data_IF_679907114794
#
_entry.id   IF_679907114794
#
_cell.length_a   1.000
_cell.length_b   1.000
_cell.length_c   1.000
_cell.angle_alpha   90.00
_cell.angle_beta   90.00
_cell.angle_gamma   90.00
#
_symmetry.space_group_name_H-M   'P 1'
#
loop_
_entity.id
_entity.type
_entity.pdbx_description
1 polymer ?
#
# COMPACT_ATOMS: atom_id res chain seq x y z
N UNK A 1 22.24 3.60 -11.71
CA UNK A 1 22.14 4.92 -10.54
C UNK A 1 22.62 4.11 -9.00
N UNK A 2 23.43 4.64 -8.25
CA UNK A 2 23.43 4.37 -6.79
C UNK A 2 22.09 4.78 -5.64
N UNK A 3 21.39 4.24 -5.47
CA UNK A 3 20.14 4.98 -4.73
C UNK A 3 20.27 4.83 -3.37
N UNK A 4 21.67 4.32 -2.37
CA UNK A 4 21.89 3.92 -1.21
C UNK A 4 20.63 2.83 -0.16
N UNK A 5 19.95 2.31 -1.27
CA UNK A 5 18.82 1.53 -0.76
C UNK A 5 19.26 0.05 -0.37
N UNK A 6 20.32 -0.53 -1.27
CA UNK A 6 20.96 -1.40 -0.70
C UNK A 6 21.21 -2.25 0.87
N UNK A 7 20.92 -3.74 1.28
CA UNK A 7 20.28 -3.88 2.71
C UNK A 7 19.48 -3.14 3.26
N UNK A 8 18.48 -2.34 3.11
CA UNK A 8 17.71 -1.77 3.59
C UNK A 8 16.82 -2.64 3.41
N UNK A 9 15.32 -3.15 4.56
CA UNK A 9 14.48 -3.28 4.89
C UNK A 9 12.74 -2.41 4.26
N UNK A 10 12.07 -3.73 3.40
CA UNK A 10 10.61 -3.07 2.83
C UNK A 10 9.60 -3.87 3.24
N UNK A 11 8.67 -3.84 3.81
CA UNK A 11 6.71 -3.83 4.14
C UNK A 11 6.37 -3.68 2.53
N UNK A 12 5.77 -4.59 1.84
CA UNK A 12 4.87 -4.12 0.56
C UNK A 12 3.67 -4.35 0.77
N UNK A 13 2.75 -3.96 1.28
CA UNK A 13 1.79 -4.30 1.07
C UNK A 13 0.60 -4.44 0.02
N UNK A 14 -0.56 -5.32 -0.63
CA UNK A 14 -0.94 -5.55 -1.72
C UNK A 14 -0.47 -5.98 -2.67
N UNK A 15 0.77 -6.77 -2.80
CA UNK A 15 1.76 -6.79 -3.21
C UNK A 15 2.02 -8.45 -4.37
N UNK A 16 0.33 -9.12 -4.41
CA UNK A 16 0.14 -10.35 -4.91
C UNK A 16 0.31 -10.06 -6.46
N UNK A 17 0.22 -8.92 -6.86
CA UNK A 17 -0.03 -8.34 -8.43
C UNK A 17 0.09 -6.60 -8.42
N UNK A 18 -0.05 -6.04 -9.48
CA UNK A 18 -0.16 -4.68 -10.35
C UNK A 18 0.91 -4.15 -9.43
N UNK A 19 0.55 -2.76 -8.78
CA UNK A 19 1.34 -1.12 -8.48
C UNK A 19 2.22 -2.42 -7.04
N UNK A 20 1.51 -2.49 -6.57
CA UNK A 20 2.42 -3.14 -4.87
C UNK A 20 3.80 -4.45 -5.28
N UNK A 21 3.20 -5.15 -6.75
CA UNK A 21 4.30 -6.06 -6.79
C UNK A 21 5.42 -5.74 -7.71
N UNK A 22 5.16 -4.44 -8.84
CA UNK A 22 5.90 -3.85 -9.32
C UNK A 22 6.75 -2.77 -8.33
N UNK A 23 6.73 -2.22 -6.87
CA UNK A 23 7.18 -1.28 -6.72
C UNK A 23 8.16 -2.60 -5.55
N UNK A 24 7.52 -4.12 -5.13
CA UNK A 24 8.67 -5.14 -4.69
C UNK A 24 9.59 -5.49 -5.38
N UNK A 25 9.39 -5.40 -7.15
CA UNK A 25 10.33 -5.83 -7.90
C UNK A 25 11.20 -4.62 -8.27
N UNK A 26 10.83 -3.56 -8.40
CA UNK A 26 11.95 -2.06 -8.43
C UNK A 26 13.09 -2.18 -7.09
N UNK A 27 12.20 -1.78 -5.83
CA UNK A 27 13.06 -2.67 -4.54
C UNK A 27 13.84 -3.39 -4.26
N UNK A 28 13.48 -4.97 -4.66
CA UNK A 28 13.94 -5.91 -4.43
C UNK A 28 15.24 -5.77 -5.65
N UNK A 29 15.15 -5.12 -6.69
CA UNK A 29 16.32 -5.38 -7.97
C UNK A 29 17.38 -4.26 -7.07
N UNK A 30 17.25 -3.32 -6.21
CA UNK A 30 17.93 -2.49 -5.42
C UNK A 30 18.74 -2.98 -4.43
N UNK A 31 18.46 -4.33 -4.45
CA UNK A 31 19.20 -5.16 -3.19
C UNK A 31 18.54 -4.90 -1.77
N UNK A 32 17.08 -4.84 -1.86
CA UNK A 32 16.08 -4.26 -0.28
C UNK A 32 15.59 -5.44 -0.23
N UNK A 33 15.85 -5.76 1.19
CA UNK A 33 15.42 -6.90 1.60
C UNK A 33 13.47 -6.75 2.19
N UNK A 34 12.79 -7.56 0.65
CA UNK A 34 11.81 -7.07 0.97
C UNK A 34 10.51 -8.23 1.72
N UNK A 35 9.53 -7.95 1.99
CA UNK A 35 8.94 -8.36 2.90
C UNK A 35 7.68 -8.01 2.39
N UNK A 36 6.76 -8.82 1.19
CA UNK A 36 5.33 -8.84 0.67
C UNK A 36 4.18 -9.24 1.69
N UNK A 37 3.00 -8.18 1.78
CA UNK A 37 1.56 -8.81 1.85
C UNK A 37 0.86 -8.83 1.74
N UNK A 38 -0.13 -9.76 1.44
CA UNK A 38 -1.50 -9.81 0.45
C UNK A 38 -1.99 -10.92 1.43
N UNK A 39 -3.66 -11.00 1.14
CA UNK A 39 -4.34 -11.83 1.67
C UNK A 39 -4.67 -13.44 1.06
N UNK A 40 -3.93 -13.33 0.15
CA UNK A 40 -3.97 -15.04 -0.88
C UNK A 40 -2.41 -15.66 -0.60
N UNK A 41 -1.91 -16.05 0.02
CA UNK A 41 -0.88 -17.20 0.19
C UNK A 41 -0.36 -17.38 -0.93
N UNK A 42 -1.20 -18.51 -2.12
CA UNK A 42 -0.62 -18.54 -2.86
C UNK A 42 0.08 -18.16 -4.13
N UNK A 43 -1.14 -16.95 -4.21
CA UNK A 43 -0.82 -15.38 -5.22
C UNK A 43 0.70 -14.64 -4.76
N UNK A 44 0.55 -14.64 -3.72
CA UNK A 44 1.79 -14.01 -2.59
C UNK A 44 3.25 -14.66 -2.57
N UNK A 45 2.95 -15.89 -2.87
CA UNK A 45 3.93 -16.76 -2.60
C UNK A 45 4.47 -17.14 -4.09
N UNK A 46 3.62 -17.16 -5.06
CA UNK A 46 4.31 -17.31 -6.30
C UNK A 46 4.96 -15.99 -6.99
N UNK A 47 4.31 -14.36 -6.40
CA UNK A 47 5.13 -13.18 -6.50
C UNK A 47 6.65 -13.24 -6.11
N UNK A 48 6.55 -13.22 -4.70
CA UNK A 48 7.82 -13.82 -4.43
C UNK A 48 8.88 -14.18 -5.05
N UNK A 49 8.56 -15.78 -5.28
CA UNK A 49 9.37 -16.40 -6.00
C UNK A 49 9.72 -15.46 -7.39
N UNK A 50 8.63 -15.25 -8.08
CA UNK A 50 9.30 -14.46 -9.05
C UNK A 50 10.03 -13.36 -9.53
N UNK A 51 9.99 -12.48 -8.08
CA UNK A 51 10.64 -11.88 -7.69
C UNK A 51 12.01 -11.88 -7.53
N UNK A 52 12.22 -12.80 -6.73
CA UNK A 52 13.47 -13.59 -6.03
C UNK A 52 14.17 -14.07 -7.43
N UNK A 53 13.53 -14.58 -8.30
CA UNK A 53 14.22 -15.14 -9.43
C UNK A 53 14.90 -14.34 -10.53
N UNK A 54 14.16 -12.70 -10.40
CA UNK A 54 14.36 -12.07 -11.33
C UNK A 54 15.39 -10.89 -10.93
N UNK A 55 15.07 -10.80 -9.78
CA UNK A 55 16.28 -9.70 -9.08
C UNK A 55 17.51 -10.64 -8.64
N UNK A 56 17.58 -11.40 -7.89
CA UNK A 56 19.14 -12.22 -7.65
C UNK A 56 18.92 -12.36 -6.04
N UNK A 57 17.78 -12.03 -5.42
CA UNK A 57 17.64 -11.57 -3.82
C UNK A 57 16.66 -12.12 -3.20
N UNK A 58 16.45 -12.19 -1.90
CA UNK A 58 15.45 -13.44 -1.35
C UNK A 58 14.57 -12.34 -1.19
N UNK A 59 12.99 -13.11 -1.27
CA UNK A 59 12.00 -12.18 -1.16
C UNK A 59 11.15 -12.83 0.16
N UNK A 60 10.65 -12.67 0.97
CA UNK A 60 10.06 -13.07 2.11
C UNK A 60 8.50 -12.00 1.84
N UNK A 61 7.93 -13.63 2.24
CA UNK A 61 6.29 -12.86 2.06
C UNK A 61 5.14 -13.37 3.59
N UNK A 62 4.16 -12.72 3.80
CA UNK A 62 3.19 -12.96 4.98
C UNK A 62 1.70 -12.82 4.32
N UNK A 63 1.09 -13.60 4.07
CA UNK A 63 -0.28 -14.02 3.86
C UNK A 63 -1.18 -13.60 5.40
N UNK A 64 -1.17 -11.92 5.17
CA UNK A 64 -2.11 -10.90 6.31
C UNK A 64 -3.29 -10.07 6.07
N UNK A 65 -4.43 -10.10 6.44
CA UNK A 65 -4.87 -8.73 6.00
C UNK A 65 -4.94 -7.82 7.19
N UNK A 66 -4.17 -6.85 6.57
CA UNK A 66 -3.59 -5.82 7.09
C UNK A 66 -4.86 -4.56 7.90
N UNK A 67 -6.21 -5.00 7.75
CA UNK A 67 -7.13 -4.18 8.31
C UNK A 67 -7.28 -4.77 9.55
N UNK A 68 -6.89 -5.93 9.65
CA UNK A 68 -7.19 -6.47 11.63
C UNK A 68 -5.71 -6.36 11.94
N UNK A 69 -5.46 -6.10 13.30
CA UNK A 69 -5.03 -6.02 14.28
C UNK A 69 -3.84 -6.78 14.22
N UNK A 70 -4.02 -8.31 14.12
CA UNK A 70 -3.25 -9.50 14.16
C UNK A 70 -2.56 -9.76 12.48
N UNK A 71 -3.16 -9.44 11.35
CA UNK A 71 -2.56 -9.12 10.30
C UNK A 71 -1.33 -8.11 10.66
N UNK A 72 -1.47 -7.25 11.05
CA UNK A 72 -0.33 -5.96 11.18
C UNK A 72 0.74 -6.68 12.05
N UNK A 73 0.33 -7.37 13.05
CA UNK A 73 1.20 -7.94 14.09
C UNK A 73 1.93 -9.25 13.24
N UNK A 74 2.03 -9.68 12.87
CA UNK A 74 2.08 -10.93 11.56
C UNK A 74 3.34 -10.39 10.69
N UNK A 75 2.64 -9.48 10.00
CA UNK A 75 3.36 -8.75 9.11
C UNK A 75 5.01 -8.05 10.06
N UNK A 76 4.15 -7.26 11.07
CA UNK A 76 5.65 -6.49 11.70
C UNK A 76 6.80 -7.40 12.25
N UNK A 77 5.97 -8.21 13.01
CA UNK A 77 6.65 -10.06 13.61
C UNK A 77 7.76 -10.55 12.45
N UNK A 78 8.01 -10.61 11.34
CA UNK A 78 8.23 -10.84 10.27
C UNK A 78 9.54 -9.59 9.59
N UNK A 79 9.18 -8.14 10.09
CA UNK A 79 9.82 -7.00 9.62
C UNK A 79 9.67 -6.36 10.51
N UNK A 80 10.00 -6.36 11.64
CA UNK A 80 9.86 -5.43 12.87
C UNK A 80 10.32 -4.34 12.84
N UNK A 81 11.73 -3.84 11.90
CA UNK A 81 12.04 -2.32 11.90
C UNK A 81 11.59 -2.34 10.31
N UNK A 82 11.28 -1.92 9.40
CA UNK A 82 11.30 -1.44 8.12
C UNK A 82 11.91 -0.28 8.20
N UNK A 83 12.73 0.12 6.76
CA UNK A 83 12.85 1.54 6.51
C UNK A 83 12.23 2.02 5.54
N UNK A 84 11.20 1.02 5.21
CA UNK A 84 10.25 1.55 3.56
C UNK A 84 9.12 1.04 4.27
N UNK A 85 8.28 1.63 4.18
CA UNK A 85 6.79 1.35 4.22
C UNK A 85 5.77 1.43 2.70
N UNK A 86 5.17 0.71 2.24
CA UNK A 86 4.54 0.29 0.90
C UNK A 86 3.23 0.19 1.42
N UNK A 87 2.10 1.29 1.37
CA UNK A 87 0.91 1.21 1.89
C UNK A 87 0.11 1.12 0.40
N UNK A 88 -0.30 0.23 0.31
CA UNK A 88 -1.33 -0.16 -0.73
C UNK A 88 -2.65 -1.25 -0.66
N UNK A 89 -3.32 -1.12 -0.64
CA UNK A 89 -5.04 -1.70 -0.60
C UNK A 89 -5.83 -1.92 -1.92
N UNK A 90 -6.24 -3.01 -2.04
CA UNK A 90 -7.75 -2.81 -2.90
C UNK A 90 -8.67 -1.78 -2.71
N UNK A 91 -9.17 -0.72 -3.62
CA UNK A 91 -10.38 0.22 -3.60
C UNK A 91 -11.57 -0.94 -3.01
N UNK A 92 -12.57 -0.44 -2.85
CA UNK A 92 -13.84 -0.23 -2.69
C UNK A 92 -14.27 -0.53 -3.88
N UNK A 93 -15.50 -1.52 -4.06
CA UNK A 93 -16.09 -1.77 -5.42
C UNK A 93 -16.88 0.11 -5.80
N UNK A 94 -17.28 -0.09 -7.16
CA UNK A 94 -17.79 1.22 -7.90
C UNK A 94 -19.34 0.90 -7.65
N UNK A 95 -19.99 2.14 -6.79
CA UNK A 95 -21.23 2.10 -6.93
C UNK A 95 -22.43 3.60 -6.90
N UNK A 96 -23.44 3.61 -7.09
CA UNK A 96 -23.94 4.65 -6.92
C UNK A 96 -23.95 5.32 -5.63
N UNK A 97 -23.42 6.57 -5.44
CA UNK A 97 -23.30 7.09 -3.96
C UNK A 97 -24.67 6.71 -3.08
N UNK A 98 -25.43 6.85 -3.92
CA UNK A 98 -27.16 7.19 -3.34
C UNK A 98 -27.47 5.64 -2.70
N UNK A 99 -26.58 4.61 -3.14
CA UNK A 99 -27.14 3.14 -2.32
C UNK A 99 -26.26 2.96 -1.20
N UNK A 100 -24.77 3.72 -1.18
CA UNK A 100 -23.92 3.37 -0.23
C UNK A 100 -24.03 3.69 1.33
N UNK A 101 -24.11 2.69 1.74
CA UNK A 101 -24.50 2.53 3.55
C UNK A 101 -23.07 2.75 4.34
N UNK A 102 -23.89 2.92 5.64
CA UNK A 102 -22.59 3.45 6.61
C UNK A 102 -21.72 2.52 7.01
N UNK A 103 -21.86 0.88 6.63
CA UNK A 103 -21.04 -0.15 6.48
C UNK A 103 -20.04 -0.36 5.12
N UNK A 104 -20.62 0.18 4.19
CA UNK A 104 -19.73 0.45 3.24
C UNK A 104 -18.90 1.32 3.38
N UNK A 105 -19.07 2.44 3.59
CA UNK A 105 -18.20 3.11 4.41
C UNK A 105 -17.08 3.11 5.50
N UNK A 106 -17.34 2.31 6.26
CA UNK A 106 -16.35 2.07 7.32
C UNK A 106 -15.43 0.93 6.54
N UNK A 107 -16.21 0.11 5.83
CA UNK A 107 -15.46 -0.99 5.52
C UNK A 107 -14.25 -0.28 4.15
N UNK A 108 -14.60 0.87 3.68
CA UNK A 108 -13.77 1.39 2.52
C UNK A 108 -12.83 1.86 3.46
N UNK A 109 -12.98 2.99 4.87
CA UNK A 109 -12.20 3.26 5.73
C UNK A 109 -11.05 2.82 6.27
N UNK A 110 -11.89 1.45 6.85
CA UNK A 110 -10.68 0.20 7.21
C UNK A 110 -9.29 -0.02 6.39
N UNK A 111 -10.07 -0.43 4.99
CA UNK A 111 -9.23 -0.89 3.85
C UNK A 111 -8.55 0.17 3.17
N UNK A 112 -8.63 1.59 3.11
CA UNK A 112 -7.80 2.16 2.22
C UNK A 112 -7.50 3.71 3.03
N UNK A 113 -7.39 4.00 3.98
CA UNK A 113 -7.64 4.96 5.50
C UNK A 113 -6.61 4.30 6.97
N UNK A 114 -7.23 3.86 7.64
CA UNK A 114 -6.98 2.90 8.84
C UNK A 114 -6.02 2.13 8.97
N UNK A 115 -6.22 1.01 8.08
CA UNK A 115 -5.31 0.27 8.06
C UNK A 115 -3.60 0.85 7.92
N UNK A 116 -3.66 1.56 6.24
CA UNK A 116 -2.56 2.70 6.55
C UNK A 116 -1.70 3.31 7.80
N UNK A 117 -3.04 4.06 8.22
CA UNK A 117 -2.43 4.93 8.77
C UNK A 117 -1.81 4.45 10.59
N UNK A 118 -2.68 3.06 10.71
CA UNK A 118 -2.29 2.27 11.90
C UNK A 118 -0.71 1.62 11.87
N UNK A 119 -0.31 1.30 10.33
CA UNK A 119 1.10 0.85 9.77
C UNK A 119 1.59 2.09 10.20
N UNK A 120 1.58 3.14 9.66
CA UNK A 120 2.51 4.39 9.41
C UNK A 120 2.86 4.38 11.25
N UNK A 121 2.09 4.44 12.00
CA UNK A 121 1.84 4.55 13.04
C UNK A 121 2.96 4.06 14.25
N UNK A 122 2.75 2.51 13.76
CA UNK A 122 3.89 1.49 14.04
C UNK A 122 5.08 1.75 13.79
N UNK A 123 5.27 2.19 12.89
CA UNK A 123 6.71 1.80 12.35
C UNK A 123 7.17 3.37 12.34
N UNK A 124 6.58 4.30 12.33
CA UNK A 124 6.95 6.17 12.44
C UNK A 124 8.46 6.37 13.49
N UNK A 125 8.44 5.95 15.14
CA UNK A 125 9.28 6.53 15.96
C UNK A 125 10.20 5.76 15.92
N UNK A 126 10.23 4.48 15.43
CA UNK A 126 11.46 3.60 14.93
C UNK A 126 12.01 4.28 14.08
N UNK A 127 11.58 4.66 12.72
CA UNK A 127 11.91 5.27 11.73
C UNK A 127 12.75 6.70 12.17
N UNK A 128 12.48 7.61 13.10
CA UNK A 128 12.43 8.91 13.43
C UNK A 128 13.90 8.48 14.81
N UNK A 129 13.92 7.25 15.20
CA UNK A 129 14.73 7.25 16.00
C UNK A 129 16.30 6.08 14.90
N UNK A 130 16.01 6.24 14.36
CA UNK A 130 17.39 5.64 13.07
C UNK A 130 17.42 6.66 12.07
N UNK A 131 16.51 7.44 12.20
CA UNK A 131 17.00 9.34 11.56
C UNK A 131 16.90 8.51 9.82
N UNK A 132 15.90 7.85 9.51
CA UNK A 132 16.08 7.12 8.55
C UNK A 132 14.18 6.53 8.31
N UNK A 133 13.55 6.69 7.26
CA UNK A 133 12.19 6.47 6.85
C UNK A 133 11.59 6.82 5.42
N UNK A 134 11.16 5.90 5.17
CA UNK A 134 10.01 6.31 3.37
C UNK A 134 8.89 5.59 3.67
N UNK A 135 8.09 6.15 3.70
CA UNK A 135 6.95 5.76 3.35
C UNK A 135 5.60 6.19 2.51
N UNK A 136 5.64 5.49 1.09
CA UNK A 136 4.58 5.61 0.39
C UNK A 136 3.37 4.93 0.50
N UNK A 137 2.06 6.14 0.09
CA UNK A 137 1.19 5.63 0.29
C UNK A 137 0.31 5.28 -1.01
N UNK A 138 0.02 4.33 -1.52
CA UNK A 138 -0.44 4.09 -3.23
C UNK A 138 -1.61 4.82 -3.29
N UNK A 139 -2.10 6.05 -3.26
CA UNK A 139 -3.49 6.65 -3.30
C UNK A 139 -4.60 6.19 -4.80
N UNK A 140 -4.63 7.20 -4.96
CA UNK A 140 -5.24 7.88 -6.38
C UNK A 140 -5.51 9.02 -6.94
N UNK A 141 -5.36 9.40 -8.28
CA UNK A 141 -5.67 10.98 -8.92
C UNK A 141 -7.25 11.16 -8.64
N UNK A 142 -8.03 9.92 -8.52
CA UNK A 142 -9.43 10.86 -7.65
C UNK A 142 -9.16 11.26 -6.55
N UNK A 143 -8.49 11.33 -5.79
CA UNK A 143 -8.13 12.67 -4.84
C UNK A 143 -8.12 14.29 -5.20
N UNK A 144 -7.41 14.13 -6.55
CA UNK A 144 -7.70 15.75 -7.19
C UNK A 144 -8.77 16.07 -8.14
N UNK A 145 -9.23 14.39 -9.08
CA UNK A 145 -10.12 14.94 -9.47
C UNK A 145 -11.52 13.83 -9.68
N UNK A 146 -12.40 14.13 -8.77
CA UNK A 146 -13.19 13.12 -8.38
C UNK A 146 -14.45 12.91 -9.29
N UNK A 147 -14.85 11.63 -8.92
CA UNK A 147 -16.12 10.92 -9.68
C UNK A 147 -17.13 10.52 -8.90
N UNK A 148 -18.12 10.51 -8.99
CA UNK A 148 -19.21 10.48 -8.03
C UNK A 148 -19.16 8.72 -7.56
N UNK A 149 -19.29 7.62 -8.76
CA UNK A 149 -19.01 6.51 -8.78
C UNK A 149 -17.83 5.77 -7.81
N UNK A 150 -17.20 6.31 -7.39
CA UNK A 150 -16.16 6.21 -6.94
C UNK A 150 -15.58 6.77 -4.75
N UNK A 151 -16.80 7.56 -4.81
CA UNK A 151 -16.93 8.56 -3.38
C UNK A 151 -16.29 7.49 -2.49
N UNK A 152 -16.65 6.26 -2.08
CA UNK A 152 -16.01 5.16 -0.95
C UNK A 152 -14.43 5.64 -0.88
N UNK A 153 -13.87 4.98 -2.53
CA UNK A 153 -12.67 4.97 -2.28
C UNK A 153 -11.98 6.79 -2.48
N UNK A 154 -12.57 7.35 -2.88
CA UNK A 154 -11.78 8.78 -2.81
C UNK A 154 -12.15 9.36 -1.62
N UNK A 155 -13.34 9.43 -0.71
CA UNK A 155 -13.58 9.75 0.78
C UNK A 155 -12.67 9.42 1.35
N UNK A 156 -11.84 8.16 1.70
CA UNK A 156 -11.31 7.40 2.45
C UNK A 156 -9.04 7.86 1.82
N UNK A 157 -9.46 7.46 0.65
CA UNK A 157 -7.99 8.04 0.24
C UNK A 157 -7.99 9.65 0.51
N UNK A 158 -8.59 10.43 0.38
CA UNK A 158 -8.47 11.87 0.71
C UNK A 158 -8.66 12.30 2.04
N UNK A 159 -8.90 11.34 3.01
CA UNK A 159 -8.82 11.29 4.26
C UNK A 159 -6.96 10.89 4.85
N UNK A 160 -6.59 9.73 3.96
CA UNK A 160 -5.32 9.32 4.67
C UNK A 160 -4.56 10.80 3.71
N UNK A 161 -4.90 11.09 2.60
CA UNK A 161 -4.07 12.33 2.32
C UNK A 161 -3.94 13.24 3.21
N UNK A 162 -4.94 13.54 4.02
CA UNK A 162 -4.78 15.05 4.42
C UNK A 162 -4.02 14.22 6.02
N UNK A 163 -4.19 13.42 6.58
CA UNK A 163 -3.20 12.85 7.20
C UNK A 163 -2.06 12.79 7.58
N UNK A 164 -1.43 12.27 6.09
CA UNK A 164 -0.21 11.99 5.31
C UNK A 164 0.63 13.51 5.12
N UNK A 165 -0.20 14.83 5.16
CA UNK A 165 0.38 16.01 5.24
C UNK A 165 0.35 16.68 5.87
N UNK A 166 -0.54 16.23 7.45
CA UNK A 166 0.16 16.93 8.63
C UNK A 166 1.47 16.24 8.92
N UNK A 167 1.25 14.90 9.51
CA UNK A 167 2.51 14.42 9.84
C UNK A 167 3.82 14.42 9.50
N UNK A 168 3.61 14.44 7.52
CA UNK A 168 4.96 14.81 6.89
C UNK A 168 6.32 15.83 7.47
N UNK A 169 5.06 16.82 7.57
CA UNK A 169 6.10 17.91 7.86
C UNK A 169 6.84 18.14 9.44
N UNK A 170 5.88 17.42 10.59
CA UNK A 170 6.69 16.66 11.73
C UNK A 170 7.98 16.00 11.88
N UNK A 171 7.84 15.23 10.49
CA UNK A 171 8.89 14.20 10.60
C UNK A 171 10.18 14.56 9.51
N UNK A 172 9.96 15.11 8.68
CA UNK A 172 10.96 15.72 7.81
C UNK A 172 12.47 16.23 8.25
N UNK A 173 11.99 16.77 9.42
CA UNK A 173 13.50 16.60 10.33
C UNK A 173 14.36 15.55 10.80
N UNK A 174 13.66 14.81 10.86
CA UNK A 174 14.60 13.21 11.20
C UNK A 174 14.67 12.51 10.26
N UNK A 175 14.90 12.96 8.92
CA UNK A 175 15.12 12.36 7.54
C UNK A 175 13.72 11.00 7.10
N UNK A 176 12.81 11.69 7.45
CA UNK A 176 11.75 10.32 7.56
C UNK A 176 10.58 10.98 6.53
N UNK A 177 10.50 10.84 5.48
CA UNK A 177 9.24 11.16 4.36
C UNK A 177 7.97 10.13 3.99
N UNK A 178 7.15 11.01 4.29
CA UNK A 178 5.98 10.16 3.61
C UNK A 178 4.89 10.71 2.79
N UNK A 179 5.15 10.40 1.84
CA UNK A 179 4.39 10.47 0.42
C UNK A 179 3.44 9.90 -0.04
N UNK A 180 2.39 10.39 -0.57
CA UNK A 180 1.52 9.79 -1.63
C UNK A 180 1.72 9.54 -3.04
N UNK A 181 1.15 8.57 -3.74
CA UNK A 181 1.21 8.71 -5.22
C UNK A 181 -0.04 8.44 -5.40
N UNK A 182 0.04 9.16 -6.87
CA UNK A 182 -1.45 9.33 -7.12
C UNK A 182 -1.76 8.94 -8.18
N UNK A 183 -1.77 7.41 -8.55
CA UNK A 183 -1.41 6.58 -9.93
C UNK A 183 -2.99 6.96 -10.92
N UNK A 184 -2.65 6.89 -11.73
CA UNK A 184 -4.40 7.11 -12.54
C UNK A 184 -4.38 5.96 -12.88
N UNK A 185 -4.84 5.73 -14.23
CA UNK A 185 -5.32 4.40 -15.07
C UNK A 185 -3.80 3.31 -15.53
N UNK A 186 -3.54 2.34 -14.77
CA UNK A 186 -2.75 1.53 -15.16
C UNK A 186 -2.94 -0.05 -15.49
N UNK A 187 -2.30 -0.42 -16.79
CA UNK A 187 -2.64 -1.32 -17.65
C UNK A 187 -2.82 -2.54 -16.19
N UNK A 188 -3.84 -2.94 -15.09
CA UNK A 188 -3.51 -4.04 -14.37
C UNK A 188 -4.75 -4.83 -14.46
N UNK A 189 -4.78 -5.97 -13.95
CA UNK A 189 -5.85 -7.00 -13.87
C UNK A 189 -7.40 -6.14 -12.99
N UNK A 190 -7.05 -5.08 -12.16
CA UNK A 190 -8.00 -4.30 -11.60
C UNK A 190 -8.47 -3.11 -12.64
N UNK A 191 -7.94 -3.15 -13.55
CA UNK A 191 -8.37 -1.89 -14.56
C UNK A 191 -9.19 -2.81 -15.81
N UNK A 192 -9.03 -3.97 -15.70
CA UNK A 192 -9.73 -5.03 -16.59
C UNK A 192 -10.87 -5.17 -15.98
N UNK A 193 -11.03 -5.85 -14.60
CA UNK A 193 -12.10 -6.05 -14.04
C UNK A 193 -13.40 -4.60 -13.60
N UNK A 194 -12.63 -3.47 -13.59
CA UNK A 194 -13.17 -2.67 -13.75
C UNK A 194 -13.74 -2.12 -14.92
N UNK A 195 -13.45 -1.99 -16.24
CA UNK A 195 -14.15 -1.98 -17.29
C UNK A 195 -15.22 -3.22 -17.28
N UNK A 196 -14.68 -4.41 -17.34
CA UNK A 196 -15.83 -5.18 -17.73
C UNK A 196 -17.06 -5.04 -16.63
N UNK A 197 -17.22 -4.81 -15.56
CA UNK A 197 -18.09 -3.87 -14.60
C UNK A 197 -19.02 -2.66 -15.04
N UNK A 198 -18.32 -1.80 -15.85
CA UNK A 198 -18.88 -0.84 -16.37
C UNK A 198 -19.92 -1.04 -16.76
N UNK A 199 -19.34 -2.53 -18.13
CA UNK A 199 -19.75 -2.39 -19.04
C UNK A 199 -21.14 -3.29 -19.16
N UNK A 200 -20.75 -4.39 -17.49
CA UNK A 200 -22.26 -4.96 -17.59
C UNK A 200 -23.58 -3.82 -16.73
N UNK A 201 -23.20 -2.71 -16.52
CA UNK A 201 -24.18 -1.68 -15.89
C UNK A 201 -24.97 -1.03 -16.41
N UNK A 202 -24.52 -0.70 -18.35
CA UNK A 202 -25.16 0.00 -19.25
C UNK A 202 -26.29 -0.50 -19.69
#
# INVERSE_FOLDING_TARGET
MELGLSGRRAIVCGASAGLGRACAQALSNEGVEVVLAARTEETLKRAAGEIAESSGFSVDYVAADVTTEQGRHALLGKCPDPDILINNAAGPPVGDYRQLTREDWIKALDGNMLSAIELINTVLDPMIERKFGRIINITSHMVKSPMAMLSLSKGARAGLTGYVGGVARDVAKHNVTLNNLLPGQFDTGRLAANHQNFATKQ
#
